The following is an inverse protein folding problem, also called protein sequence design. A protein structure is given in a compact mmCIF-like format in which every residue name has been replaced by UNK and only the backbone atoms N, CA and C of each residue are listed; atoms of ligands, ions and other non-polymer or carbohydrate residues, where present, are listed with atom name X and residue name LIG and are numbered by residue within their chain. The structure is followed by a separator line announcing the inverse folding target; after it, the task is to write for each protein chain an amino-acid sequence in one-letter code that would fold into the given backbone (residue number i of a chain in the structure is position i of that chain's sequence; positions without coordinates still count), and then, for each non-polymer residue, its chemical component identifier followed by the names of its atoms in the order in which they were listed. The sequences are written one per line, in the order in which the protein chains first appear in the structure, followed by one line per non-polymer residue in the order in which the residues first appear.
data_IF_523055246246
#
_entry.id   IF_523055246246
#
_cell.length_a   1.000
_cell.length_b   1.000
_cell.length_c   1.000
_cell.angle_alpha   90.00
_cell.angle_beta   90.00
_cell.angle_gamma   90.00
#
_symmetry.space_group_name_H-M   'P 1'
#
loop_
_entity.id
_entity.type
_entity.pdbx_description
1 polymer ?
#
# COMPACT_ATOMS: atom_id res chain seq x y z
N UNK A 1 63.45 -29.74 49.08
CA UNK A 1 64.14 -29.50 47.36
C UNK A 1 62.72 -28.46 47.52
N UNK A 2 63.02 -27.39 46.96
CA UNK A 2 62.85 -26.04 46.49
C UNK A 2 62.63 -26.43 44.66
N UNK A 3 61.30 -25.57 44.39
CA UNK A 3 61.12 -24.95 43.19
C UNK A 3 59.69 -25.44 42.17
N UNK A 4 58.79 -25.23 42.00
CA UNK A 4 58.27 -23.48 41.33
C UNK A 4 56.98 -23.78 41.23
N UNK A 5 56.06 -22.80 41.54
CA UNK A 5 55.16 -22.02 40.98
C UNK A 5 55.12 -21.48 39.56
N UNK A 6 55.33 -21.64 39.04
CA UNK A 6 54.80 -20.80 37.09
C UNK A 6 54.68 -21.47 35.79
N UNK A 7 53.76 -22.24 35.43
CA UNK A 7 52.98 -22.18 34.07
C UNK A 7 51.61 -22.50 34.00
N UNK A 8 50.96 -21.43 34.64
CA UNK A 8 50.29 -20.35 34.02
C UNK A 8 49.93 -20.92 32.48
N UNK A 9 48.75 -20.48 32.61
CA UNK A 9 48.19 -20.19 31.04
C UNK A 9 47.79 -21.02 30.15
N UNK A 10 46.46 -20.89 30.05
CA UNK A 10 46.09 -21.59 28.10
C UNK A 10 45.53 -22.87 28.07
N UNK A 11 44.52 -22.97 28.50
CA UNK A 11 43.63 -23.58 27.40
C UNK A 11 41.83 -23.33 28.01
N UNK A 12 41.36 -21.95 27.59
CA UNK A 12 40.48 -21.50 28.46
C UNK A 12 39.27 -22.59 27.43
N UNK A 13 38.45 -22.60 28.45
CA UNK A 13 36.83 -23.47 28.31
C UNK A 13 36.15 -22.82 27.07
N UNK A 14 36.30 -23.25 25.92
CA UNK A 14 35.57 -22.98 24.75
C UNK A 14 34.90 -24.26 24.63
N UNK A 15 33.40 -23.46 25.18
CA UNK A 15 32.23 -24.30 24.93
C UNK A 15 31.10 -23.83 26.07
N UNK A 16 31.20 -22.62 25.84
CA UNK A 16 29.99 -21.99 26.67
C UNK A 16 29.66 -20.58 25.71
N UNK A 17 29.13 -20.79 24.59
CA UNK A 17 28.21 -19.48 23.91
C UNK A 17 27.58 -19.86 23.05
N UNK A 18 26.36 -20.94 23.11
CA UNK A 18 25.68 -21.62 21.97
C UNK A 18 24.42 -21.15 22.57
N UNK A 19 24.09 -20.06 23.04
CA UNK A 19 22.55 -19.62 23.33
C UNK A 19 22.17 -18.70 21.98
N UNK A 20 21.27 -19.38 21.58
CA UNK A 20 20.19 -18.87 20.70
C UNK A 20 20.47 -17.58 20.45
N UNK A 21 21.08 -17.46 18.72
CA UNK A 21 20.73 -16.27 17.83
C UNK A 21 19.03 -16.64 16.68
N UNK A 22 18.32 -16.97 17.54
CA UNK A 22 17.06 -16.79 17.03
C UNK A 22 17.33 -15.20 15.97
N UNK A 23 18.57 -15.36 15.55
CA UNK A 23 18.17 -14.51 13.94
C UNK A 23 17.22 -14.46 13.88
N UNK A 24 16.01 -13.08 14.00
CA UNK A 24 14.75 -13.45 13.46
C UNK A 24 15.45 -13.37 11.77
N UNK A 25 14.98 -14.33 10.70
CA UNK A 25 14.25 -13.78 9.76
C UNK A 25 12.84 -13.31 9.61
N UNK A 26 12.84 -12.17 9.67
CA UNK A 26 11.94 -11.00 9.22
C UNK A 26 11.64 -11.49 8.16
N UNK A 27 11.29 -12.24 7.43
CA UNK A 27 10.40 -12.72 6.39
C UNK A 27 10.24 -11.16 6.30
N UNK A 28 10.94 -10.38 4.99
CA UNK A 28 10.96 -9.21 4.30
C UNK A 28 10.19 -9.86 2.97
N UNK A 29 8.76 -10.07 3.30
CA UNK A 29 7.73 -10.27 2.72
C UNK A 29 6.51 -9.30 2.61
N UNK A 30 7.17 -7.81 3.10
CA UNK A 30 6.62 -6.23 2.70
C UNK A 30 7.34 -6.10 1.18
N UNK A 31 6.90 -7.24 0.13
CA UNK A 31 6.48 -6.92 -1.23
C UNK A 31 5.91 -5.79 -1.59
N UNK A 32 6.88 -4.53 -1.57
CA UNK A 32 6.85 -3.02 -2.55
C UNK A 32 4.78 -3.20 -2.97
N UNK A 33 4.73 -1.61 -2.28
CA UNK A 33 3.22 -0.74 -2.58
C UNK A 33 4.09 0.65 -1.99
N UNK A 34 4.04 1.61 -2.80
CA UNK A 34 3.77 2.88 -2.41
C UNK A 34 2.95 2.85 -0.99
N UNK A 35 3.65 3.33 0.06
CA UNK A 35 2.70 3.81 1.47
C UNK A 35 1.18 4.02 1.12
N UNK A 36 0.44 3.47 2.37
CA UNK A 36 -0.67 3.64 2.67
C UNK A 36 -0.99 4.92 3.09
N UNK A 37 -1.45 6.14 2.44
CA UNK A 37 -1.55 7.51 3.47
C UNK A 37 -2.42 7.70 4.08
N UNK A 38 -2.07 7.84 5.35
CA UNK A 38 -2.68 7.61 6.78
C UNK A 38 -2.97 8.71 6.90
N UNK A 39 -4.39 8.88 7.84
CA UNK A 39 -5.23 9.98 8.51
C UNK A 39 -5.44 9.76 9.88
N UNK A 40 -5.27 10.37 10.57
CA UNK A 40 -5.69 10.42 12.44
C UNK A 40 -7.04 9.93 12.20
N UNK A 41 -7.99 8.86 12.93
CA UNK A 41 -8.78 8.92 12.95
C UNK A 41 -10.13 10.17 13.34
N UNK A 42 -9.49 10.81 14.36
CA UNK A 42 -9.95 12.19 15.39
C UNK A 42 -10.47 13.11 14.34
N UNK A 43 -9.29 13.14 13.14
CA UNK A 43 -9.47 14.12 12.31
C UNK A 43 -10.62 13.69 11.52
N UNK A 44 -10.36 12.67 10.92
CA UNK A 44 -11.21 12.03 10.31
C UNK A 44 -12.98 12.71 10.42
N UNK A 45 -13.03 11.82 11.87
CA UNK A 45 -14.61 11.77 12.30
C UNK A 45 -14.87 13.38 11.87
N UNK A 46 -14.49 14.25 12.35
CA UNK A 46 -14.70 15.90 12.42
C UNK A 46 -15.47 16.25 10.98
N UNK A 47 -14.74 16.26 9.76
CA UNK A 47 -15.05 16.13 8.72
C UNK A 47 -15.04 15.45 7.62
N UNK A 48 -15.45 13.74 7.51
CA UNK A 48 -15.46 12.85 6.91
C UNK A 48 -14.76 12.77 5.21
N UNK A 49 -15.92 13.75 4.94
CA UNK A 49 -16.16 14.08 3.83
C UNK A 49 -14.73 15.03 2.62
N UNK A 50 -14.07 16.38 3.39
CA UNK A 50 -13.30 16.98 3.79
C UNK A 50 -11.79 16.25 3.57
N UNK A 51 -11.60 15.25 4.64
CA UNK A 51 -10.30 14.83 5.07
C UNK A 51 -10.14 13.25 4.18
N UNK A 52 -11.22 13.50 3.66
CA UNK A 52 -11.59 11.93 2.73
C UNK A 52 -10.69 12.37 1.52
N UNK A 53 -11.30 13.64 0.82
CA UNK A 53 -10.80 14.49 -0.94
C UNK A 53 -9.20 15.01 -0.54
N UNK A 54 -8.75 15.52 0.94
CA UNK A 54 -7.91 15.83 0.97
C UNK A 54 -6.55 14.53 1.01
N UNK A 55 -7.19 13.19 1.85
CA UNK A 55 -6.16 11.73 1.60
C UNK A 55 -6.23 11.21 0.31
N UNK A 56 -7.52 11.36 -0.62
CA UNK A 56 -7.08 10.88 -1.95
C UNK A 56 -6.56 11.70 -2.37
N UNK A 57 -6.70 12.98 -2.56
CA UNK A 57 -5.45 13.82 -3.49
C UNK A 57 -4.10 14.07 -3.11
N UNK A 58 -3.56 13.46 -2.06
CA UNK A 58 -2.10 13.08 -1.35
C UNK A 58 -1.44 11.70 -2.00
N UNK A 59 -2.87 10.79 -1.94
CA UNK A 59 -2.42 9.56 -2.62
C UNK A 59 -2.64 9.50 -3.94
N UNK A 60 -3.39 10.19 -5.21
CA UNK A 60 -2.99 10.06 -5.98
C UNK A 60 -2.33 11.47 -6.82
N UNK A 61 -1.89 12.17 -6.32
CA UNK A 61 -0.83 13.01 -6.48
C UNK A 61 0.32 12.22 -6.57
N UNK A 62 0.65 11.78 -5.22
CA UNK A 62 1.67 10.96 -4.91
C UNK A 62 2.10 9.91 -6.42
N UNK A 63 1.03 9.08 -7.01
CA UNK A 63 0.93 7.88 -7.65
C UNK A 63 1.14 8.65 -9.38
N UNK A 64 0.62 10.28 -9.89
CA UNK A 64 1.27 10.76 -10.38
C UNK A 64 2.56 11.01 -10.52
N UNK A 65 3.06 11.55 -9.65
CA UNK A 65 4.53 12.50 -9.56
C UNK A 65 5.39 11.40 -9.38
N UNK A 66 4.65 10.02 -8.73
CA UNK A 66 5.81 9.02 -9.24
C UNK A 66 6.77 8.48 -10.18
N UNK A 67 5.44 8.51 -11.10
CA UNK A 67 5.64 8.33 -12.97
C UNK A 67 6.17 7.26 -13.44
N UNK A 68 5.68 5.49 -12.46
CA UNK A 68 6.08 4.48 -12.39
C UNK A 68 6.12 4.26 -14.07
N UNK A 69 6.64 3.68 -14.53
CA UNK A 69 7.07 3.23 -16.53
C UNK A 69 6.76 2.04 -16.80
N UNK A 70 6.29 0.94 -16.15
CA UNK A 70 5.63 -0.45 -16.37
C UNK A 70 4.30 -0.39 -16.90
N UNK A 71 3.35 0.76 -16.91
CA UNK A 71 2.33 0.38 -17.74
C UNK A 71 1.54 1.97 -18.06
N UNK A 72 0.39 2.79 -18.60
CA UNK A 72 -0.05 3.53 -18.83
C UNK A 72 -0.13 4.23 -17.87
N UNK A 73 0.68 5.24 -17.70
CA UNK A 73 1.43 6.27 -16.29
C UNK A 73 0.18 7.36 -16.27
N UNK A 74 -0.61 7.64 -14.94
CA UNK A 74 -1.51 8.55 -14.74
C UNK A 74 -0.94 10.10 -14.78
N UNK A 75 -2.29 10.47 -15.61
CA UNK A 75 -1.92 11.69 -16.38
C UNK A 75 -2.66 12.84 -15.13
N UNK A 76 -4.47 12.46 -14.79
CA UNK A 76 -5.05 13.14 -13.93
C UNK A 76 -6.00 12.31 -13.57
N UNK A 77 -6.60 12.89 -12.23
CA UNK A 77 -7.58 12.29 -11.48
C UNK A 77 -8.33 13.29 -11.07
N UNK A 78 -10.00 12.88 -11.01
CA UNK A 78 -10.90 13.83 -10.62
C UNK A 78 -11.74 12.95 -9.41
N UNK A 79 -11.85 13.23 -8.48
CA UNK A 79 -13.42 13.29 -7.83
C UNK A 79 -14.57 13.61 -7.68
N UNK A 80 -15.16 12.57 -8.25
CA UNK A 80 -16.58 12.47 -8.75
C UNK A 80 -17.54 12.96 -7.56
N UNK A 81 -17.70 11.91 -6.31
CA UNK A 81 -18.32 11.47 -5.41
C UNK A 81 -17.65 11.11 -4.17
N UNK A 82 -18.12 11.81 -2.76
CA UNK A 82 -17.59 10.74 -1.99
C UNK A 82 -18.97 10.86 -0.72
N UNK A 83 -18.92 9.27 -0.40
CA UNK A 83 -20.24 8.79 0.51
C UNK A 83 -19.54 8.31 1.91
N UNK A 84 -19.49 9.20 2.51
CA UNK A 84 -19.34 9.49 3.97
C UNK A 84 -20.47 8.94 5.14
N UNK A 85 -21.71 7.86 4.35
CA UNK A 85 -22.56 7.62 4.45
C UNK A 85 -22.12 6.03 5.86
N UNK A 86 -20.82 5.37 5.58
CA UNK A 86 -20.25 4.41 6.80
C UNK A 86 -18.87 5.25 6.94
N UNK A 87 -18.62 5.73 7.89
CA UNK A 87 -17.36 5.95 8.98
C UNK A 87 -16.53 4.91 8.52
N UNK A 88 -16.76 3.05 8.85
CA UNK A 88 -15.87 2.30 8.51
C UNK A 88 -15.35 2.00 7.31
N UNK A 89 -16.20 2.19 6.08
CA UNK A 89 -15.82 2.41 4.61
C UNK A 89 -16.37 3.54 3.80
N UNK A 90 -15.47 4.79 4.10
CA UNK A 90 -16.15 5.89 2.82
C UNK A 90 -15.56 5.21 1.78
N UNK A 91 -16.50 5.47 0.74
CA UNK A 91 -16.17 5.34 -1.05
C UNK A 91 -16.11 6.86 -1.66
N UNK A 92 -15.32 6.71 -2.31
CA UNK A 92 -14.65 7.81 -3.34
C UNK A 92 -14.84 7.36 -4.93
N UNK A 93 -15.55 8.17 -5.33
CA UNK A 93 -15.74 7.74 -6.72
C UNK A 93 -15.09 8.92 -7.56
N UNK A 94 -14.10 8.16 -8.61
CA UNK A 94 -13.01 8.56 -9.05
C UNK A 94 -12.52 8.10 -10.37
N UNK A 95 -12.85 9.90 -11.19
CA UNK A 95 -12.36 9.81 -12.52
C UNK A 95 -10.65 10.13 -12.64
N UNK A 96 -10.12 8.70 -13.31
CA UNK A 96 -8.64 8.39 -13.71
C UNK A 96 -8.28 8.34 -15.36
N UNK A 97 -7.19 9.80 -15.86
CA UNK A 97 -6.94 9.85 -17.05
C UNK A 97 -5.38 9.07 -16.90
N UNK A 98 -5.73 8.63 -17.74
CA UNK A 98 -3.93 7.70 -18.40
C UNK A 98 -3.46 8.16 -19.63
N UNK A 99 -2.43 8.13 -19.75
CA UNK A 99 -1.66 8.96 -20.65
C UNK A 99 -1.88 7.42 -22.13
N UNK A 100 -2.19 8.17 -23.09
CA UNK A 100 -2.70 7.07 -24.14
C UNK A 100 -3.44 5.90 -24.07
N UNK A 101 -4.35 6.24 -23.24
CA UNK A 101 -5.26 5.71 -22.74
C UNK A 101 -6.96 6.56 -22.87
N UNK A 102 -8.00 5.53 -23.54
CA UNK A 102 -9.03 6.51 -23.59
C UNK A 102 -9.59 6.16 -22.37
N UNK A 103 -10.80 7.51 -22.35
CA UNK A 103 -11.54 7.87 -20.72
C UNK A 103 -12.25 6.51 -20.83
N UNK A 104 -11.75 5.90 -19.37
CA UNK A 104 -11.69 4.61 -18.90
C UNK A 104 -13.62 5.07 -17.64
N UNK A 105 -14.15 4.13 -17.20
CA UNK A 105 -15.47 4.46 -16.19
C UNK A 105 -14.66 4.48 -14.89
N UNK A 106 -15.63 5.38 -14.04
CA UNK A 106 -15.34 5.50 -12.56
C UNK A 106 -15.50 4.80 -11.98
N UNK A 107 -14.05 4.75 -11.00
CA UNK A 107 -13.88 3.56 -10.16
C UNK A 107 -14.14 3.90 -8.59
N UNK A 108 -14.34 3.12 -7.85
CA UNK A 108 -14.61 3.78 -6.92
C UNK A 108 -13.63 3.05 -5.96
N UNK A 109 -13.14 3.95 -5.14
CA UNK A 109 -11.94 3.62 -4.24
C UNK A 109 -12.36 3.58 -2.52
N UNK A 110 -12.09 2.88 -1.46
CA UNK A 110 -12.03 2.61 -0.06
C UNK A 110 -11.06 3.31 0.67
N UNK A 111 -11.87 4.33 1.66
CA UNK A 111 -11.00 4.63 3.13
C UNK A 111 -11.43 3.80 3.90
N UNK A 112 -10.89 3.41 4.31
CA UNK A 112 -11.01 2.28 5.73
C UNK A 112 -10.69 2.66 6.94
N UNK A 113 -11.41 2.21 7.95
CA UNK A 113 -10.64 2.32 9.44
C UNK A 113 -9.86 1.20 9.48
N UNK A 114 -8.35 1.67 10.39
CA UNK A 114 -7.44 0.54 10.53
C UNK A 114 -7.26 1.57 12.11
N UNK A 115 -7.67 0.64 12.69
CA UNK A 115 -7.57 1.25 14.21
C UNK A 115 -7.82 2.47 14.69
N UNK A 116 -6.77 3.08 14.66
CA UNK A 116 -7.04 4.85 15.27
C UNK A 116 -6.51 5.48 13.81
N UNK A 117 -5.99 4.98 12.82
CA UNK A 117 -6.11 5.84 10.91
C UNK A 117 -6.68 5.19 10.12
N UNK A 118 -7.58 6.28 9.41
CA UNK A 118 -7.97 5.85 8.18
C UNK A 118 -6.93 5.83 7.19
N UNK A 119 -7.06 5.07 6.00
CA UNK A 119 -6.02 4.55 5.03
C UNK A 119 -7.03 4.40 3.60
N UNK A 120 -6.30 4.77 2.28
CA UNK A 120 -6.95 4.34 1.47
C UNK A 120 -5.98 2.83 1.07
N UNK A 121 -7.75 2.16 0.86
CA UNK A 121 -7.49 0.61 0.62
C UNK A 121 -6.85 0.93 -0.96
N UNK A 122 -5.65 0.51 -1.27
CA UNK A 122 -5.13 -0.14 -2.42
C UNK A 122 -5.92 -1.08 -3.07
N UNK A 123 -6.32 -0.87 -4.39
CA UNK A 123 -6.92 -1.88 -5.09
C UNK A 123 -5.93 -1.74 -6.44
N UNK A 124 -6.34 -3.06 -6.78
CA UNK A 124 -6.31 -3.71 -8.79
C UNK A 124 -7.15 -3.30 -9.48
N UNK A 125 -7.39 -2.51 -10.86
CA UNK A 125 -8.49 -2.57 -11.34
C UNK A 125 -8.31 -3.13 -13.15
N UNK A 126 -8.57 -4.23 -13.30
CA UNK A 126 -9.10 -4.63 -14.74
C UNK A 126 -10.22 -4.06 -15.25
N UNK A 127 -10.31 -3.28 -16.61
CA UNK A 127 -11.15 -2.90 -16.90
C UNK A 127 -11.30 -3.60 -18.24
N UNK A 128 -12.37 -4.03 -19.01
CA UNK A 128 -12.63 -4.71 -20.17
C UNK A 128 -13.59 -3.67 -21.45
N UNK A 129 -12.44 -2.99 -22.12
CA UNK A 129 -12.17 -2.55 -23.52
C UNK A 129 -12.75 -3.26 -24.85
N UNK A 130 -13.08 -4.71 -24.43
CA UNK A 130 -13.08 -5.37 -25.55
C UNK A 130 -14.56 -4.89 -26.33
N UNK A 131 -14.72 -4.74 -27.72
CA UNK A 131 -16.21 -3.82 -28.19
C UNK A 131 -16.95 -5.10 -28.48
N UNK A 132 -16.53 -6.29 -27.91
CA UNK A 132 -16.94 -7.67 -28.53
C UNK A 132 -17.40 -7.97 -27.01
N UNK A 133 -16.92 -8.12 -26.23
CA UNK A 133 -17.50 -8.66 -25.05
C UNK A 133 -18.92 -7.92 -24.04
N UNK A 134 -19.50 -9.21 -23.66
CA UNK A 134 -20.94 -8.90 -22.91
C UNK A 134 -20.66 -7.89 -21.98
N UNK A 135 -18.96 -7.80 -21.54
CA UNK A 135 -18.53 -6.74 -20.08
C UNK A 135 -18.27 -5.60 -20.79
N UNK A 136 -18.66 -5.11 -21.88
CA UNK A 136 -17.87 -3.73 -22.32
C UNK A 136 -18.10 -2.62 -21.50
N UNK A 137 -16.57 -1.85 -20.92
CA UNK A 137 -17.09 -0.78 -20.08
C UNK A 137 -17.28 -1.19 -18.59
N UNK A 138 -17.41 -2.34 -18.46
CA UNK A 138 -17.28 -2.77 -16.94
C UNK A 138 -15.73 -2.66 -16.47
N UNK A 139 -15.94 -2.42 -14.90
CA UNK A 139 -14.57 -2.38 -14.16
C UNK A 139 -14.69 -3.18 -12.62
N UNK A 140 -13.89 -4.13 -12.97
CA UNK A 140 -13.28 -5.07 -11.65
C UNK A 140 -11.90 -4.95 -11.15
N UNK A 141 -12.51 -4.72 -9.45
CA UNK A 141 -11.57 -4.39 -8.71
C UNK A 141 -11.57 -5.19 -7.81
N UNK A 142 -10.07 -5.60 -7.36
CA UNK A 142 -9.39 -6.06 -6.05
C UNK A 142 -8.55 -5.74 -4.85
N UNK A 143 -9.07 -5.70 -3.81
CA UNK A 143 -8.06 -5.66 -2.71
C UNK A 143 -6.36 -6.56 -2.62
N UNK A 144 -5.29 -5.54 -2.52
CA UNK A 144 -3.94 -6.46 -2.08
C UNK A 144 -3.29 -6.58 -3.45
N UNK A 145 -3.43 -6.14 -4.48
CA UNK A 145 -2.56 -6.24 -5.85
C UNK A 145 -1.73 -5.09 -5.67
N UNK A 146 -0.11 -5.33 -5.68
CA UNK A 146 0.38 -4.05 -6.56
C UNK A 146 0.18 -3.73 -7.88
N UNK A 147 0.15 -2.13 -7.60
CA UNK A 147 -0.69 -0.80 -8.52
C UNK A 147 -0.64 -1.27 -9.71
N UNK A 148 -0.22 -2.16 -10.45
CA UNK A 148 0.07 -2.30 -12.14
C UNK A 148 -1.40 -2.82 -12.21
N UNK A 149 -1.71 -1.94 -13.29
CA UNK A 149 -3.10 -1.82 -14.26
C UNK A 149 -2.97 -3.49 -15.38
N UNK A 150 -2.96 -4.58 -15.15
CA UNK A 150 -3.06 -5.51 -15.99
C UNK A 150 -3.67 -5.53 -16.90
N UNK A 151 -3.63 -5.26 -18.52
CA UNK A 151 -4.83 -5.27 -19.22
C UNK A 151 -4.49 -7.04 -20.31
N UNK A 152 -6.38 -7.31 -20.44
CA UNK A 152 -6.01 -8.48 -20.55
C UNK A 152 -6.46 -8.22 -22.29
#
# INVERSE_FOLDING_TARGET
MIRNKAVLMSLASLVALTCVSVAHAQSDLSSSSVTAEEQNAEEMLINPAEMSKQMINRYFTSIKDSGDREESALADFKIIDIDDSDLADIKVTLNLDYIDVPPLPNVVYHIKRNKQYYQVEQQFCSYDLSPNSPHYGEVSCSAGGSSAVRWQ
#
